data_IF_207633156802
#
_entry.id   IF_207633156802
#
_cell.length_a   1.000
_cell.length_b   1.000
_cell.length_c   1.000
_cell.angle_alpha   90.00
_cell.angle_beta   90.00
_cell.angle_gamma   90.00
#
_symmetry.space_group_name_H-M   'P 1'
#
loop_
_entity.id
_entity.type
_entity.pdbx_description
1 polymer ?
#
# COMPACT_ATOMS: atom_id res chain seq x y z
N UNK A 1 15.64 -32.35 -4.66
CA UNK A 1 14.62 -32.99 -5.48
C UNK A 1 14.20 -31.84 -6.45
N UNK A 2 14.93 -31.69 -7.17
CA UNK A 2 13.97 -31.08 -8.33
C UNK A 2 13.05 -31.21 -8.98
N UNK A 3 11.62 -31.20 -8.97
CA UNK A 3 10.55 -31.62 -8.82
C UNK A 3 10.47 -31.54 -10.79
N UNK A 4 9.94 -32.91 -11.25
CA UNK A 4 9.54 -33.08 -12.56
C UNK A 4 8.79 -32.43 -13.08
N UNK A 5 8.07 -31.27 -12.75
CA UNK A 5 7.67 -30.26 -13.26
C UNK A 5 8.48 -29.21 -13.73
N UNK A 6 9.33 -29.01 -13.05
CA UNK A 6 10.47 -27.56 -13.46
C UNK A 6 11.37 -28.33 -14.54
N UNK A 7 11.34 -29.50 -14.88
CA UNK A 7 12.36 -30.03 -15.80
C UNK A 7 11.21 -30.10 -17.10
N UNK A 8 10.25 -30.50 -17.02
CA UNK A 8 9.30 -31.10 -17.88
C UNK A 8 8.33 -29.19 -18.74
N UNK A 9 8.53 -28.76 -17.77
CA UNK A 9 8.14 -27.03 -18.76
C UNK A 9 9.28 -26.44 -19.05
N UNK A 10 10.41 -26.33 -18.97
CA UNK A 10 11.42 -25.75 -19.43
C UNK A 10 12.02 -26.68 -20.56
N UNK A 11 12.15 -27.42 -21.30
CA UNK A 11 11.49 -28.08 -22.65
C UNK A 11 10.86 -27.70 -23.76
N UNK A 12 10.01 -26.75 -22.86
CA UNK A 12 8.36 -26.01 -24.55
C UNK A 12 9.03 -24.91 -24.57
N UNK A 13 10.25 -24.12 -24.30
CA UNK A 13 10.76 -23.07 -25.05
C UNK A 13 12.30 -23.08 -25.50
N UNK A 14 12.83 -23.31 -26.76
CA UNK A 14 14.09 -23.51 -27.38
C UNK A 14 14.99 -22.83 -26.41
N UNK A 15 15.66 -23.53 -25.53
CA UNK A 15 17.11 -22.77 -24.70
C UNK A 15 16.46 -22.71 -23.24
N UNK A 16 18.28 -22.58 -22.68
CA UNK A 16 17.61 -22.14 -20.91
C UNK A 16 17.26 -21.04 -21.02
N UNK A 17 16.03 -20.63 -20.38
CA UNK A 17 15.27 -19.61 -20.35
C UNK A 17 16.21 -18.78 -19.09
N UNK A 18 16.60 -17.77 -19.84
CA UNK A 18 17.55 -16.70 -19.09
C UNK A 18 16.26 -15.63 -17.88
N UNK A 19 16.01 -16.15 -16.87
CA UNK A 19 15.58 -15.55 -16.00
C UNK A 19 15.86 -14.00 -15.96
N UNK A 20 16.76 -13.28 -16.30
CA UNK A 20 16.86 -12.09 -16.23
C UNK A 20 16.47 -11.28 -17.54
N UNK A 21 16.24 -12.33 -18.25
CA UNK A 21 15.86 -11.22 -19.86
C UNK A 21 14.53 -11.22 -19.89
N UNK A 22 14.67 -9.62 -20.54
CA UNK A 22 13.45 -8.80 -20.46
C UNK A 22 12.55 -9.94 -21.13
N UNK A 23 11.39 -9.83 -21.11
CA UNK A 23 9.91 -10.25 -21.81
C UNK A 23 8.99 -9.35 -22.20
N UNK A 24 8.08 -9.06 -22.97
CA UNK A 24 6.85 -8.59 -23.34
C UNK A 24 5.82 -9.51 -22.89
N UNK A 25 4.86 -9.03 -21.94
CA UNK A 25 4.08 -9.95 -21.50
C UNK A 25 2.62 -8.77 -21.57
N UNK A 26 1.76 -9.19 -22.23
CA UNK A 26 0.31 -8.55 -22.66
C UNK A 26 -0.56 -9.48 -21.57
N UNK A 27 -1.03 -8.12 -20.84
CA UNK A 27 -1.89 -9.23 -19.55
C UNK A 27 -3.57 -8.10 -20.27
N UNK A 28 -4.67 -9.10 -20.15
CA UNK A 28 -5.86 -8.35 -21.20
C UNK A 28 -5.60 -7.40 -21.99
N UNK A 29 -6.39 -6.28 -22.09
CA UNK A 29 -5.75 -4.85 -22.66
C UNK A 29 -4.54 -4.21 -22.55
N UNK A 30 -3.39 -4.25 -21.43
CA UNK A 30 -2.34 -3.91 -20.82
C UNK A 30 -0.82 -4.47 -21.61
N UNK A 31 0.14 -3.86 -21.62
CA UNK A 31 1.47 -4.56 -21.35
C UNK A 31 2.42 -4.62 -20.72
N UNK A 32 3.38 -5.04 -20.49
CA UNK A 32 4.04 -5.15 -19.06
C UNK A 32 5.12 -5.69 -20.03
N UNK A 33 6.22 -5.18 -19.25
CA UNK A 33 8.17 -5.69 -19.92
C UNK A 33 8.28 -6.04 -18.32
N UNK A 34 8.69 -7.31 -17.86
CA UNK A 34 9.02 -8.16 -16.80
C UNK A 34 10.14 -9.06 -17.28
N UNK A 35 10.45 -9.95 -16.39
CA UNK A 35 11.42 -11.29 -16.41
C UNK A 35 10.66 -12.51 -16.29
N UNK A 36 10.90 -13.75 -16.49
CA UNK A 36 10.58 -15.17 -16.20
C UNK A 36 11.05 -14.96 -14.61
N UNK A 37 12.49 -14.72 -14.30
CA UNK A 37 12.24 -14.65 -12.63
C UNK A 37 12.05 -14.03 -11.83
N UNK A 38 10.92 -12.79 -12.30
CA UNK A 38 10.00 -12.26 -11.40
C UNK A 38 8.70 -12.63 -11.49
N UNK A 39 7.86 -13.45 -12.33
CA UNK A 39 7.30 -14.01 -12.86
C UNK A 39 7.35 -15.33 -11.69
N UNK A 40 8.01 -16.11 -11.84
CA UNK A 40 8.88 -17.12 -10.74
C UNK A 40 8.83 -16.93 -10.02
N UNK A 41 8.72 -15.71 -9.37
CA UNK A 41 9.77 -15.10 -8.06
C UNK A 41 9.27 -16.24 -6.69
N UNK A 42 8.05 -16.45 -6.50
CA UNK A 42 7.57 -16.62 -5.61
C UNK A 42 7.00 -17.92 -5.64
N UNK A 43 6.13 -18.16 -6.94
CA UNK A 43 5.69 -19.93 -7.59
C UNK A 43 5.60 -20.19 -8.70
N UNK A 44 4.92 -21.09 -9.40
CA UNK A 44 5.42 -21.73 -11.07
C UNK A 44 3.23 -20.96 -11.36
N UNK A 45 2.60 -20.98 -10.68
CA UNK A 45 1.04 -20.76 -10.80
C UNK A 45 0.82 -19.54 -12.19
N UNK A 46 1.55 -18.43 -11.85
CA UNK A 46 1.19 -17.41 -12.95
C UNK A 46 1.78 -17.97 -14.46
N UNK A 47 3.29 -18.37 -14.63
CA UNK A 47 3.70 -18.67 -15.59
C UNK A 47 3.13 -19.78 -16.10
N UNK A 48 2.38 -20.70 -15.28
CA UNK A 48 1.76 -22.23 -16.34
C UNK A 48 0.23 -21.45 -17.17
N UNK A 49 -0.17 -20.38 -16.62
CA UNK A 49 -1.26 -19.96 -17.09
C UNK A 49 -0.78 -18.41 -18.77
N UNK A 50 0.48 -18.22 -18.46
CA UNK A 50 1.15 -17.62 -19.68
C UNK A 50 1.58 -18.32 -20.65
N UNK A 51 0.76 -17.96 -22.20
CA UNK A 51 0.18 -18.68 -23.59
C UNK A 51 1.34 -17.41 -24.09
N UNK A 52 2.19 -18.35 -25.51
CA UNK A 52 2.47 -17.83 -26.32
C UNK A 52 1.07 -16.76 -27.08
N UNK A 53 1.69 -15.37 -28.01
CA UNK A 53 1.05 -15.06 -28.50
C UNK A 53 1.16 -14.46 -30.04
N UNK A 54 2.48 -13.11 -29.88
CA UNK A 54 2.50 -13.02 -30.95
C UNK A 54 4.30 -12.35 -31.11
N UNK A 55 5.50 -12.55 -31.84
CA UNK A 55 6.56 -12.22 -32.30
C UNK A 55 7.09 -11.74 -30.70
N UNK A 56 7.86 -13.35 -30.15
CA UNK A 56 7.95 -13.46 -28.79
C UNK A 56 7.31 -12.89 -27.73
N UNK A 57 5.95 -11.98 -27.70
CA UNK A 57 5.57 -12.17 -26.75
C UNK A 57 4.83 -13.19 -26.39
N UNK A 58 4.18 -12.37 -25.46
CA UNK A 58 3.31 -13.65 -24.12
C UNK A 58 2.05 -12.85 -23.56
N UNK A 59 0.68 -13.83 -23.16
CA UNK A 59 -0.48 -13.33 -22.95
C UNK A 59 -0.45 -13.96 -21.78
N UNK A 60 -1.42 -13.63 -20.57
CA UNK A 60 -1.97 -13.91 -20.07
C UNK A 60 -3.72 -13.50 -19.76
N UNK A 61 -4.56 -14.08 -19.76
CA UNK A 61 -5.94 -13.60 -19.56
C UNK A 61 -6.36 -13.44 -18.36
N UNK A 62 -5.52 -12.16 -17.88
CA UNK A 62 -6.11 -11.42 -16.79
C UNK A 62 -6.46 -9.64 -16.71
N UNK A 63 -6.93 -9.18 -15.40
CA UNK A 63 -7.09 -7.61 -15.92
C UNK A 63 -5.51 -7.07 -15.60
N UNK A 64 -5.29 -6.25 -16.39
CA UNK A 64 -4.09 -5.51 -16.45
C UNK A 64 -3.89 -4.52 -15.06
N UNK A 65 -5.16 -3.89 -14.79
CA UNK A 65 -4.73 -3.03 -13.57
C UNK A 65 -4.42 -3.95 -12.57
N UNK A 66 -5.08 -4.86 -11.82
CA UNK A 66 -4.83 -5.51 -10.85
C UNK A 66 -3.78 -5.97 -10.91
N UNK A 67 -3.31 -6.66 -12.05
CA UNK A 67 -2.15 -7.48 -12.41
C UNK A 67 -0.52 -6.67 -11.99
N UNK A 68 -0.83 -4.95 -12.34
CA UNK A 68 0.23 -4.00 -11.56
C UNK A 68 0.89 -4.25 -10.53
N UNK A 69 -0.58 -4.43 -9.37
CA UNK A 69 -0.20 -4.63 -8.04
C UNK A 69 0.38 -6.00 -7.79
N UNK A 70 -0.05 -6.98 -8.55
CA UNK A 70 0.63 -8.37 -8.56
C UNK A 70 2.27 -8.24 -9.22
N UNK A 71 2.36 -7.59 -10.12
CA UNK A 71 4.04 -7.59 -10.73
C UNK A 71 4.83 -6.30 -9.79
N UNK A 72 4.11 -5.48 -9.03
CA UNK A 72 4.92 -4.58 -8.37
C UNK A 72 5.17 -5.39 -6.95
N UNK A 73 4.32 -6.13 -6.49
CA UNK A 73 4.83 -6.80 -5.36
C UNK A 73 5.86 -8.08 -5.52
N UNK A 74 5.54 -8.81 -6.74
CA UNK A 74 6.73 -9.87 -6.98
C UNK A 74 8.21 -9.11 -7.14
N UNK A 75 8.12 -7.72 -7.45
CA UNK A 75 9.29 -7.24 -7.56
C UNK A 75 10.31 -7.05 -6.51
N UNK A 76 9.28 -6.37 -5.59
CA UNK A 76 9.56 -5.24 -4.47
C UNK A 76 9.56 -6.30 -3.09
N UNK A 77 8.74 -7.01 -3.23
CA UNK A 77 7.76 -7.64 -1.66
C UNK A 77 7.39 -6.67 -1.04
N UNK A 78 6.93 -5.28 -1.21
CA UNK A 78 6.11 -4.69 -0.97
C UNK A 78 4.82 -4.98 -0.76
N UNK A 79 3.85 -5.49 0.58
CA UNK A 79 2.42 -5.25 -0.20
C UNK A 79 1.53 -4.09 -0.41
N UNK A 80 0.43 -4.22 -1.23
CA UNK A 80 -0.06 -2.89 -1.76
C UNK A 80 -1.02 -2.17 -0.71
N UNK A 81 -0.77 -1.15 -0.64
CA UNK A 81 -1.99 -0.09 0.16
C UNK A 81 -2.56 0.92 -1.39
N UNK A 82 -3.47 0.54 -1.22
CA UNK A 82 -4.57 0.86 -2.62
C UNK A 82 -5.82 1.78 -1.93
N UNK A 83 -5.65 3.31 -2.57
CA UNK A 83 -6.72 3.99 -2.03
C UNK A 83 -7.56 4.46 -3.15
N UNK A 84 -8.53 5.01 -2.98
CA UNK A 84 -9.88 5.79 -4.24
C UNK A 84 -9.00 7.07 -4.34
N UNK A 85 -8.85 6.91 -5.88
CA UNK A 85 -7.83 8.11 -6.17
C UNK A 85 -8.63 9.93 -5.71
N UNK A 86 -7.65 10.43 -4.82
CA UNK A 86 -7.90 11.86 -4.31
C UNK A 86 -8.83 11.65 -3.03
N UNK A 87 -9.16 10.37 -2.54
CA UNK A 87 -9.21 9.98 -1.29
C UNK A 87 -7.95 9.67 0.10
N UNK A 88 -8.78 9.81 1.34
CA UNK A 88 -7.79 8.41 2.11
C UNK A 88 -8.65 7.37 2.13
N UNK A 89 -9.29 7.13 1.48
CA UNK A 89 -10.27 5.21 1.83
C UNK A 89 -9.54 4.53 0.94
N UNK A 90 -9.38 3.50 1.10
CA UNK A 90 -9.35 1.93 1.07
C UNK A 90 -9.66 1.82 -0.15
N UNK A 91 -9.25 1.58 -1.55
CA UNK A 91 -10.23 0.96 -1.97
C UNK A 91 -10.69 -0.54 -2.08
N UNK A 92 -11.53 -0.81 -1.41
CA UNK A 92 -12.66 -2.07 -1.25
C UNK A 92 -12.72 -2.84 -2.44
N UNK A 93 -12.88 -2.31 -3.29
CA UNK A 93 -13.21 -3.01 -4.85
C UNK A 93 -12.39 -3.54 -5.46
N UNK A 94 -10.61 -2.61 -5.77
CA UNK A 94 -9.60 -3.32 -5.92
C UNK A 94 -9.01 -4.34 -5.17
N UNK A 95 -9.06 -3.92 -3.84
CA UNK A 95 -8.65 -4.86 -2.92
C UNK A 95 -8.83 -6.33 -3.00
N UNK A 96 -10.59 -6.32 -3.52
CA UNK A 96 -11.72 -7.78 -3.97
C UNK A 96 -10.76 -8.27 -5.14
N UNK A 97 -10.83 -7.38 -5.94
CA UNK A 97 -10.54 -7.99 -7.23
C UNK A 97 -8.72 -8.80 -7.22
N UNK A 98 -7.55 -8.03 -6.45
CA UNK A 98 -6.56 -8.21 -6.17
C UNK A 98 -7.14 -9.45 -5.47
N UNK A 99 -7.15 -9.53 -4.54
CA UNK A 99 -7.69 -10.74 -4.03
C UNK A 99 -8.31 -12.18 -4.94
N UNK A 100 -9.01 -11.92 -5.81
CA UNK A 100 -9.14 -13.30 -6.75
C UNK A 100 -8.48 -13.19 -7.52
N UNK A 101 -7.47 -12.35 -7.96
CA UNK A 101 -6.28 -12.69 -8.70
C UNK A 101 -4.93 -13.34 -7.72
N UNK A 102 -5.10 -12.99 -6.67
CA UNK A 102 -3.89 -13.72 -5.39
C UNK A 102 -3.68 -14.76 -4.99
N UNK A 103 -5.73 -15.22 -5.50
CA UNK A 103 -5.95 -16.75 -5.30
C UNK A 103 -5.58 -17.58 -6.42
N UNK A 104 -6.23 -17.17 -7.47
CA UNK A 104 -5.59 -17.68 -8.86
C UNK A 104 -4.18 -18.06 -8.85
N UNK A 105 -3.52 -16.86 -8.82
CA UNK A 105 -2.16 -17.05 -8.83
C UNK A 105 -1.10 -17.69 -7.60
N UNK A 106 -2.13 -17.71 -6.58
CA UNK A 106 -1.53 -19.02 -5.62
C UNK A 106 -0.30 -17.87 -4.18
N UNK A 107 -0.81 -16.26 -4.76
CA UNK A 107 0.40 -15.72 -3.78
C UNK A 107 0.12 -15.70 -2.46
N UNK A 108 -0.13 -16.13 -1.65
CA UNK A 108 0.00 -17.08 0.06
C UNK A 108 0.13 -15.26 0.54
N UNK A 109 1.25 -14.93 0.48
CA UNK A 109 1.10 -13.96 1.28
C UNK A 109 0.88 -12.06 1.05
N UNK A 110 0.00 -12.04 -0.69
CA UNK A 110 -1.49 -11.42 -0.43
C UNK A 110 -2.24 -11.80 -0.27
N UNK A 111 -2.50 -13.14 -0.14
CA UNK A 111 -4.03 -13.91 0.06
C UNK A 111 -4.10 -13.30 1.51
N UNK A 112 -2.64 -13.74 2.75
CA UNK A 112 -3.12 -13.54 3.66
C UNK A 112 -3.32 -12.25 3.83
N UNK A 113 -2.63 -11.06 3.56
CA UNK A 113 -2.68 -9.68 3.70
C UNK A 113 -4.14 -9.06 3.66
N UNK A 114 -4.67 -9.41 2.83
CA UNK A 114 -5.84 -8.88 2.25
C UNK A 114 -7.06 -9.53 3.23
N UNK A 115 -7.04 -10.80 3.54
CA UNK A 115 -8.18 -11.34 3.97
C UNK A 115 -8.01 -10.94 5.34
N UNK A 116 -6.78 -10.82 5.99
CA UNK A 116 -6.61 -10.71 7.03
C UNK A 116 -7.08 -9.03 7.82
N UNK A 117 -7.24 -8.20 6.48
CA UNK A 117 -7.41 -6.89 6.45
C UNK A 117 -6.85 -6.16 7.36
N UNK A 118 -5.04 -6.76 6.77
CA UNK A 118 -3.92 -5.85 7.44
C UNK A 118 -3.34 -4.48 7.01
N UNK A 119 -4.19 -4.11 5.40
CA UNK A 119 -3.95 -3.17 4.73
C UNK A 119 -4.68 -1.92 5.78
N UNK A 120 -5.94 -1.98 6.34
CA UNK A 120 -6.35 -1.16 7.35
C UNK A 120 -5.17 -0.55 8.12
N UNK A 121 -4.26 -1.63 8.63
CA UNK A 121 -3.59 -1.75 9.71
C UNK A 121 -2.66 -1.03 9.64
N UNK A 122 -2.01 -1.15 8.07
CA UNK A 122 -0.67 -0.52 7.86
C UNK A 122 -0.53 0.85 7.68
N UNK A 123 -1.81 1.93 8.07
CA UNK A 123 -1.54 2.96 8.49
C UNK A 123 -1.78 3.64 9.48
N UNK A 124 -1.32 3.89 10.72
CA UNK A 124 -1.82 4.46 11.72
C UNK A 124 -2.00 5.81 11.91
N UNK A 125 -3.38 6.40 11.96
CA UNK A 125 -3.75 7.23 12.06
C UNK A 125 -4.02 7.67 13.58
N UNK A 126 -2.78 8.26 14.23
CA UNK A 126 -2.64 8.35 16.17
C UNK A 126 -4.25 10.11 15.88
N UNK A 127 -4.87 10.57 16.03
CA UNK A 127 -6.20 11.45 16.99
C UNK A 127 -5.44 11.35 18.30
N UNK A 128 -4.66 12.66 18.40
CA UNK A 128 -4.82 13.28 19.88
C UNK A 128 -5.89 14.32 19.97
N UNK A 129 -6.72 14.15 20.98
CA UNK A 129 -7.59 15.03 21.45
C UNK A 129 -6.57 16.33 22.54
N UNK A 130 -6.26 17.35 22.00
CA UNK A 130 -6.12 18.60 22.91
C UNK A 130 -7.63 18.89 23.68
N UNK A 131 -8.13 18.78 24.36
CA UNK A 131 -8.94 19.43 25.30
C UNK A 131 -8.21 20.29 26.25
N UNK A 132 -8.50 21.84 25.98
CA UNK A 132 -7.64 22.47 26.55
C UNK A 132 -8.89 23.15 27.26
N UNK A 133 -8.12 23.45 28.83
CA UNK A 133 -9.64 24.32 29.43
C UNK A 133 -10.06 25.80 28.81
N UNK A 134 -11.32 25.89 29.47
CA UNK A 134 -11.80 26.68 28.79
C UNK A 134 -11.00 28.31 29.38
N UNK A 135 -10.45 28.00 30.79
CA UNK A 135 -9.67 29.12 31.39
C UNK A 135 -8.83 29.55 30.76
N UNK A 136 -8.06 28.18 29.82
CA UNK A 136 -6.70 28.37 28.71
C UNK A 136 -7.18 29.05 27.24
N UNK A 137 -8.31 29.78 27.24
CA UNK A 137 -8.27 30.22 25.93
C UNK A 137 -8.61 32.06 26.26
N UNK A 138 -7.45 32.68 25.13
CA UNK A 138 -7.85 34.06 25.30
C UNK A 138 -9.32 34.79 24.61
N UNK A 139 -9.85 34.73 25.12
CA UNK A 139 -11.19 35.57 24.99
C UNK A 139 -10.85 36.88 24.65
N UNK A 140 -10.81 37.44 23.44
CA UNK A 140 -11.08 39.08 23.82
C UNK A 140 -11.34 39.57 24.55
N UNK A 141 -11.46 40.94 25.62
CA UNK A 141 -12.26 41.47 26.39
C UNK A 141 -13.66 42.13 25.63
N UNK A 142 -14.98 41.46 25.33
CA UNK A 142 -15.69 41.95 24.66
C UNK A 142 -16.43 42.06 26.13
N UNK A 143 -17.46 43.46 26.08
CA UNK A 143 -18.20 44.07 27.25
C UNK A 143 -19.64 43.06 27.90
N UNK A 144 -19.31 42.97 28.99
CA UNK A 144 -20.47 41.92 29.23
C UNK A 144 -21.72 41.74 28.78
N UNK A 145 -22.24 40.21 28.92
CA UNK A 145 -22.96 39.63 28.04
C UNK A 145 -22.47 38.63 26.61
N UNK A 146 -21.39 39.46 26.29
CA UNK A 146 -20.88 38.67 25.26
C UNK A 146 -21.29 37.11 24.96
N UNK A 147 -21.51 36.62 24.09
CA UNK A 147 -22.21 34.99 23.81
C UNK A 147 -20.64 34.43 22.67
N UNK A 148 -20.13 34.44 23.70
CA UNK A 148 -18.92 33.48 22.52
C UNK A 148 -19.10 32.35 21.41
N UNK A 149 -19.16 32.03 20.26
CA UNK A 149 -19.40 30.47 20.04
C UNK A 149 -18.01 29.89 19.69
N UNK A 150 -17.91 28.91 20.24
CA UNK A 150 -16.71 27.87 19.96
C UNK A 150 -16.93 26.83 18.76
N UNK A 151 -16.67 27.12 17.59
CA UNK A 151 -17.00 26.12 16.33
C UNK A 151 -15.63 25.31 16.48
N UNK A 152 -15.87 24.22 16.56
CA UNK A 152 -14.27 22.75 16.17
C UNK A 152 -14.23 22.77 14.70
N UNK A 153 -12.65 23.27 14.57
CA UNK A 153 -12.19 23.25 13.31
C UNK A 153 -11.42 21.89 13.64
N UNK A 154 -11.34 21.14 12.04
CA UNK A 154 -10.33 20.21 11.91
C UNK A 154 -9.24 20.48 10.93
N UNK A 155 -7.83 20.83 11.29
CA UNK A 155 -6.39 21.01 10.22
C UNK A 155 -6.15 20.08 10.33
N UNK A 156 -5.01 19.82 9.12
CA UNK A 156 -4.11 18.95 9.32
C UNK A 156 -2.68 19.40 9.66
N UNK A 157 -2.00 18.72 10.70
CA UNK A 157 -0.52 18.63 10.96
C UNK A 157 0.25 18.10 10.97
N UNK A 158 1.31 17.96 10.41
CA UNK A 158 2.62 17.03 10.59
C UNK A 158 3.17 17.07 11.70
N UNK A 159 3.02 16.36 12.81
CA UNK A 159 3.99 16.25 13.78
C UNK A 159 4.74 14.99 13.92
N UNK A 160 5.35 14.72 14.42
CA UNK A 160 6.38 13.79 14.75
C UNK A 160 6.35 12.85 16.04
N UNK A 161 5.94 11.66 15.69
CA UNK A 161 5.56 10.73 16.57
C UNK A 161 6.95 10.11 16.55
N UNK A 162 7.28 9.81 18.01
CA UNK A 162 8.21 8.70 18.42
C UNK A 162 7.57 7.51 18.18
N UNK A 163 9.03 6.72 17.26
CA UNK A 163 8.44 5.07 17.39
C UNK A 163 8.25 4.41 18.26
N UNK A 164 9.48 4.60 19.62
CA UNK A 164 8.94 4.19 21.19
C UNK A 164 8.11 4.68 21.81
N UNK A 165 6.85 5.26 21.69
CA UNK A 165 5.78 5.90 21.78
C UNK A 165 6.12 6.83 22.96
N UNK A 166 7.03 7.31 23.36
CA UNK A 166 7.29 7.80 24.54
C UNK A 166 7.00 9.41 24.59
N UNK A 167 6.04 10.21 25.44
CA UNK A 167 5.12 11.39 25.23
C UNK A 167 6.14 12.36 24.68
N UNK A 168 7.23 12.08 26.11
CA UNK A 168 8.46 13.50 25.77
C UNK A 168 8.52 13.76 24.43
N UNK A 169 8.88 13.42 23.19
CA UNK A 169 9.37 13.06 22.23
C UNK A 169 8.43 13.42 21.16
N UNK A 170 7.38 14.17 21.65
CA UNK A 170 6.28 14.03 20.11
C UNK A 170 6.55 15.72 19.54
N UNK A 171 6.18 15.63 18.74
CA UNK A 171 6.38 17.34 17.73
C UNK A 171 8.02 17.62 18.04
N UNK A 172 8.98 16.84 18.65
CA UNK A 172 10.44 17.75 19.01
C UNK A 172 11.23 15.99 18.56
N UNK A 173 11.93 15.69 17.11
CA UNK A 173 12.42 15.00 16.48
C UNK A 173 13.65 14.50 17.39
N UNK A 174 14.51 16.18 17.82
CA UNK A 174 15.42 16.19 18.55
C UNK A 174 15.52 15.37 19.89
N UNK A 175 14.85 14.84 20.88
CA UNK A 175 14.51 13.94 21.59
C UNK A 175 14.56 12.82 21.57
N UNK A 176 14.33 12.16 20.05
CA UNK A 176 14.01 10.51 20.10
C UNK A 176 16.05 10.75 19.37
N UNK A 177 16.91 9.40 19.81
CA UNK A 177 17.96 9.11 19.50
C UNK A 177 17.72 8.23 18.49
N UNK A 178 16.43 8.30 17.20
CA UNK A 178 16.34 7.04 16.21
C UNK A 178 15.45 8.49 14.89
N UNK A 179 15.54 7.82 13.62
CA UNK A 179 14.92 8.20 12.81
C UNK A 179 13.52 7.81 12.53
N UNK A 180 12.86 8.96 11.83
CA UNK A 180 11.81 9.73 12.23
C UNK A 180 10.40 8.36 11.24
N UNK A 181 9.17 9.23 12.11
CA UNK A 181 8.17 8.34 11.23
C UNK A 181 7.21 9.94 11.19
N UNK A 182 6.96 10.27 9.99
CA UNK A 182 5.74 11.32 9.99
C UNK A 182 4.65 11.07 10.26
N UNK A 183 3.63 11.39 11.03
CA UNK A 183 2.80 11.55 11.21
C UNK A 183 1.47 12.52 11.19
N UNK A 184 0.58 12.61 10.72
CA UNK A 184 -0.57 13.35 10.64
C UNK A 184 -1.22 13.91 12.02
N UNK A 185 -1.72 15.16 12.37
CA UNK A 185 -2.18 14.96 13.94
C UNK A 185 -3.55 16.46 13.32
N UNK A 186 -4.23 15.77 13.85
CA UNK A 186 -6.01 16.83 13.85
C UNK A 186 -5.84 17.82 15.44
N UNK A 187 -5.90 18.98 15.18
CA UNK A 187 -5.68 19.88 16.40
C UNK A 187 -7.03 20.92 15.87
N UNK A 188 -7.04 22.07 17.42
CA UNK A 188 -8.00 22.98 17.60
C UNK A 188 -7.81 23.98 17.50
N UNK A 189 -8.15 24.90 16.54
CA UNK A 189 -7.25 26.38 16.30
C UNK A 189 -8.55 27.57 17.04
N UNK A 190 -8.73 28.40 17.87
CA UNK A 190 -9.44 29.05 17.93
C UNK A 190 -9.09 30.97 16.90
N UNK A 191 -9.71 30.77 15.88
CA UNK A 191 -9.25 32.26 15.34
C UNK A 191 -10.26 33.05 15.89
N UNK A 192 -10.09 34.38 16.43
CA UNK A 192 -10.69 35.36 17.35
C UNK A 192 -11.76 36.20 15.98
#
# INVERSE_FOLDING_TARGET
>A
MESASEAAFLQRVEGPVNPRQPIQLRVGERTFTTTWGTIYSLDHSIGEEIGPYKDDQYFLDADGDTFAYILQYLRSRVLPIIRVPGTQEYDIHQYALLLADARRFQITPLVDWIQSNLFMNAVTYKMHRRAGKIEDLEVPAQGDGARVRFTPTWFKSDVYVCPRGIPSHRGVPRNCGKQYIVAIVYGWSAEI
#
